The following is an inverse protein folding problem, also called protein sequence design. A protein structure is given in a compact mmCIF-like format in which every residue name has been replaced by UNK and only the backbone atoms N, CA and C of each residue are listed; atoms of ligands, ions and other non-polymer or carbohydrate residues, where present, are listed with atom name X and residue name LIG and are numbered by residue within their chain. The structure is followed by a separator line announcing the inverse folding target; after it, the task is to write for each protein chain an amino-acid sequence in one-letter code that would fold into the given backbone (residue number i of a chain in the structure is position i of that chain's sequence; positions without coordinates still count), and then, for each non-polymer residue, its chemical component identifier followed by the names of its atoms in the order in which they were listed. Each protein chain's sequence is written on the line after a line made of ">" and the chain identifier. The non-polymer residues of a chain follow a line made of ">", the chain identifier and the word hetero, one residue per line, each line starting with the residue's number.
data_IF_319261987748
#
_entry.id   IF_319261987748
#
_cell.length_a   1.000
_cell.length_b   1.000
_cell.length_c   1.000
_cell.angle_alpha   90.00
_cell.angle_beta   90.00
_cell.angle_gamma   90.00
#
_symmetry.space_group_name_H-M   'P 1'
#
loop_
_entity.id
_entity.type
_entity.pdbx_description
1 polymer ?
#
# COMPACT_ATOMS: atom_id res chain seq x y z
N UNK A 1 40.32 -42.27 12.00
CA UNK A 1 38.28 -42.32 11.10
C UNK A 1 37.69 -42.16 12.53
N UNK A 2 37.75 -42.49 13.71
CA UNK A 2 36.91 -42.55 14.82
C UNK A 2 36.34 -41.13 14.93
N UNK A 3 36.90 -40.10 14.44
CA UNK A 3 36.65 -38.48 15.10
C UNK A 3 35.47 -37.78 13.72
N UNK A 4 35.54 -38.94 12.09
CA UNK A 4 34.50 -37.98 11.41
C UNK A 4 32.64 -38.55 12.34
N UNK A 5 32.44 -39.83 12.91
CA UNK A 5 31.09 -39.53 13.44
C UNK A 5 30.67 -38.51 13.92
N UNK A 6 31.59 -37.37 14.82
CA UNK A 6 31.17 -36.70 15.57
C UNK A 6 30.75 -35.34 14.89
N UNK A 7 30.81 -35.57 13.41
CA UNK A 7 30.94 -34.09 12.39
C UNK A 7 29.32 -34.02 11.80
N UNK A 8 28.73 -35.74 12.19
CA UNK A 8 27.26 -35.61 12.18
C UNK A 8 26.24 -34.45 12.32
N UNK A 9 26.19 -34.36 13.94
CA UNK A 9 25.49 -33.31 14.49
C UNK A 9 26.00 -31.62 14.49
N UNK A 10 27.37 -31.47 13.42
CA UNK A 10 27.82 -30.22 12.89
C UNK A 10 27.04 -29.63 11.62
N UNK A 11 26.73 -30.82 11.35
CA UNK A 11 26.86 -30.64 9.73
C UNK A 11 24.85 -30.25 9.96
N UNK A 12 23.85 -31.16 10.87
CA UNK A 12 22.61 -30.47 11.00
C UNK A 12 22.24 -29.10 11.66
N UNK A 13 23.28 -28.76 12.19
CA UNK A 13 23.31 -27.40 13.18
C UNK A 13 23.44 -26.61 11.92
N UNK A 14 24.10 -26.71 10.95
CA UNK A 14 24.68 -25.32 9.77
C UNK A 14 23.44 -25.80 8.69
N UNK A 15 22.76 -26.99 8.84
CA UNK A 15 21.87 -27.10 7.79
C UNK A 15 20.01 -26.61 7.98
N UNK A 16 19.92 -26.51 9.72
CA UNK A 16 19.16 -26.39 10.24
C UNK A 16 18.46 -24.67 9.83
N UNK A 17 19.17 -23.55 10.24
CA UNK A 17 18.80 -22.46 9.79
C UNK A 17 18.13 -22.34 8.11
N UNK A 18 18.80 -23.16 7.60
CA UNK A 18 18.43 -22.95 5.78
C UNK A 18 16.81 -23.27 5.42
N UNK A 19 16.68 -24.61 6.66
CA UNK A 19 15.26 -25.29 6.07
C UNK A 19 14.49 -23.54 7.01
N UNK A 20 14.72 -23.08 7.77
CA UNK A 20 13.90 -21.98 8.40
C UNK A 20 13.66 -20.70 7.25
N UNK A 21 15.27 -20.32 7.12
CA UNK A 21 14.68 -19.69 5.86
C UNK A 21 13.95 -19.51 4.49
N UNK A 22 14.47 -20.76 4.11
CA UNK A 22 13.00 -21.86 2.79
C UNK A 22 11.56 -21.29 3.54
N UNK A 23 11.51 -21.69 4.44
CA UNK A 23 10.24 -21.74 4.86
C UNK A 23 9.73 -20.40 5.25
N UNK A 24 10.28 -19.12 5.20
CA UNK A 24 10.27 -18.10 5.46
C UNK A 24 9.67 -17.52 3.90
N UNK A 25 10.11 -18.38 3.23
CA UNK A 25 10.02 -17.49 1.36
C UNK A 25 8.53 -17.55 1.27
N UNK A 26 8.49 -19.09 1.45
CA UNK A 26 6.78 -19.50 0.98
C UNK A 26 5.60 -18.79 1.96
N UNK A 27 5.75 -18.22 3.04
CA UNK A 27 5.36 -16.77 4.39
C UNK A 27 5.60 -15.47 3.59
N UNK A 28 6.95 -15.37 3.44
CA UNK A 28 6.87 -13.87 2.34
C UNK A 28 6.61 -14.10 1.14
N UNK A 29 6.06 -14.62 0.51
CA UNK A 29 5.77 -14.62 -0.59
C UNK A 29 3.77 -14.81 -0.46
N UNK A 30 3.07 -15.30 0.56
CA UNK A 30 2.25 -14.87 0.66
C UNK A 30 1.64 -13.76 0.97
N UNK A 31 2.52 -12.44 1.93
CA UNK A 31 2.48 -11.69 2.68
C UNK A 31 2.46 -10.88 1.42
N UNK A 32 3.28 -10.99 0.46
CA UNK A 32 3.66 -10.10 -0.80
C UNK A 32 2.92 -10.13 -1.65
N UNK A 33 2.05 -11.25 -1.79
CA UNK A 33 1.01 -11.56 -2.75
C UNK A 33 -0.26 -10.68 -2.33
N UNK A 34 -0.66 -11.07 -0.68
CA UNK A 34 -1.68 -10.22 -0.29
C UNK A 34 -1.38 -8.72 -0.33
N UNK A 35 -0.31 -8.09 -0.30
CA UNK A 35 0.28 -6.32 -0.33
C UNK A 35 -0.07 -6.02 -1.65
N UNK A 36 0.15 -7.07 -2.47
CA UNK A 36 0.11 -6.10 -3.66
C UNK A 36 -1.57 -6.25 -3.95
N UNK A 37 -2.54 -7.18 -4.18
CA UNK A 37 -3.74 -7.10 -3.91
C UNK A 37 -4.38 -5.85 -2.88
N UNK A 38 -4.12 -5.84 -2.05
CA UNK A 38 -4.37 -4.60 -1.04
C UNK A 38 -4.24 -3.19 -2.12
N UNK A 39 -2.73 -3.19 -2.34
CA UNK A 39 -2.75 -1.62 -3.09
C UNK A 39 -3.47 -1.89 -4.37
N UNK A 40 -3.54 -2.62 -4.94
CA UNK A 40 -4.61 -2.74 -6.23
C UNK A 40 -6.03 -2.22 -5.91
N UNK A 41 -6.59 -2.81 -5.22
CA UNK A 41 -7.53 -2.56 -4.62
C UNK A 41 -7.98 -1.12 -3.85
N UNK A 42 -6.97 -0.78 -3.18
CA UNK A 42 -6.99 1.10 -2.50
C UNK A 42 -6.72 1.50 -3.79
N UNK A 43 -5.84 1.60 -4.65
CA UNK A 43 -6.46 2.61 -5.87
C UNK A 43 -7.47 2.10 -6.19
N UNK A 44 -8.06 1.63 -6.72
CA UNK A 44 -9.11 1.36 -7.10
C UNK A 44 -10.45 2.28 -6.46
N UNK A 45 -10.61 2.15 -4.55
CA UNK A 45 -11.33 2.73 -4.28
C UNK A 45 -11.04 3.98 -3.86
N UNK A 46 -9.66 4.59 -4.10
CA UNK A 46 -9.81 5.65 -4.19
C UNK A 46 -10.12 5.88 -5.81
N UNK A 47 -9.82 5.59 -6.90
CA UNK A 47 -10.83 6.06 -8.45
C UNK A 47 -11.95 6.41 -7.79
N UNK A 48 -12.82 4.98 -7.05
CA UNK A 48 -14.21 5.14 -7.09
C UNK A 48 -14.51 6.75 -6.48
N UNK A 49 -13.88 6.74 -5.02
CA UNK A 49 -14.15 8.10 -3.87
C UNK A 49 -14.27 9.19 -4.74
N UNK A 50 -13.38 9.56 -5.95
CA UNK A 50 -12.84 10.34 -6.24
C UNK A 50 -14.12 10.93 -7.32
N UNK A 51 -14.80 9.88 -8.15
CA UNK A 51 -15.79 9.73 -9.08
C UNK A 51 -17.21 9.79 -8.44
N UNK A 52 -17.22 9.71 -7.21
CA UNK A 52 -18.19 9.85 -6.13
C UNK A 52 -18.79 11.24 -5.98
N UNK A 53 -17.24 11.91 -5.41
CA UNK A 53 -17.06 12.97 -5.19
C UNK A 53 -17.48 14.29 -6.22
N UNK A 54 -17.05 13.98 -7.18
CA UNK A 54 -17.01 14.79 -8.49
C UNK A 54 -18.37 14.52 -9.09
N UNK A 55 -18.94 13.49 -8.97
CA UNK A 55 -20.42 13.35 -8.92
C UNK A 55 -21.36 13.95 -8.55
N UNK A 56 -20.94 14.02 -6.66
CA UNK A 56 -21.68 14.80 -6.14
C UNK A 56 -21.64 16.28 -6.07
N UNK A 57 -20.27 16.71 -6.47
CA UNK A 57 -19.93 18.27 -7.07
C UNK A 57 -20.98 18.47 -8.21
N UNK A 58 -20.59 17.99 -9.03
CA UNK A 58 -21.09 18.58 -10.58
C UNK A 58 -22.39 18.74 -9.63
N UNK A 59 -23.47 17.88 -9.71
CA UNK A 59 -24.79 17.53 -9.43
C UNK A 59 -24.97 18.96 -8.27
N UNK A 60 -24.31 19.19 -7.45
CA UNK A 60 -24.72 20.05 -6.52
C UNK A 60 -24.54 21.66 -7.69
N UNK A 61 -23.35 21.51 -8.11
CA UNK A 61 -23.20 23.09 -8.99
C UNK A 61 -24.52 23.13 -10.16
N UNK A 62 -24.94 22.14 -11.00
CA UNK A 62 -25.93 21.95 -11.79
C UNK A 62 -27.41 22.10 -11.16
N UNK A 63 -27.51 22.18 -9.95
CA UNK A 63 -28.79 22.02 -9.19
C UNK A 63 -28.91 23.48 -8.46
N UNK A 64 -27.82 23.81 -7.73
CA UNK A 64 -27.75 25.27 -7.19
C UNK A 64 -28.71 26.68 -7.22
N UNK A 65 -29.69 26.38 -8.74
CA UNK A 65 -30.25 27.77 -9.22
C UNK A 65 -31.66 27.11 -9.38
N UNK A 66 -32.23 26.15 -9.10
CA UNK A 66 -33.50 25.76 -9.39
C UNK A 66 -34.53 24.55 -7.98
N UNK A 67 -33.59 23.82 -7.61
CA UNK A 67 -34.15 23.11 -6.76
C UNK A 67 -33.25 22.82 -5.40
N UNK A 68 -33.90 23.75 -4.23
CA UNK A 68 -33.17 23.58 -2.55
C UNK A 68 -33.02 22.11 -2.13
N UNK A 69 -33.97 21.15 -2.48
CA UNK A 69 -33.61 20.16 -1.86
C UNK A 69 -33.05 19.33 -2.72
N UNK A 70 -32.53 19.26 -4.00
CA UNK A 70 -31.44 19.06 -4.30
C UNK A 70 -30.02 19.30 -4.29
N UNK A 71 -29.72 20.53 -4.22
CA UNK A 71 -28.52 21.21 -3.40
C UNK A 71 -28.19 20.55 -2.21
N UNK A 72 -29.17 20.38 -1.36
CA UNK A 72 -28.78 19.62 -0.28
C UNK A 72 -28.54 18.33 -0.37
N UNK A 73 -28.99 17.56 -1.41
CA UNK A 73 -29.01 16.11 -1.50
C UNK A 73 -26.94 16.30 -2.08
N UNK A 74 -27.02 16.90 -2.82
CA UNK A 74 -25.87 16.78 -3.43
C UNK A 74 -24.68 17.81 -2.31
N UNK A 75 -24.97 18.23 -1.81
CA UNK A 75 -23.88 18.70 -0.35
C UNK A 75 -23.71 17.50 0.31
N UNK A 76 -25.06 16.86 0.67
CA UNK A 76 -24.97 15.68 1.47
C UNK A 76 -23.48 14.59 0.76
N UNK A 77 -24.24 14.08 -0.80
CA UNK A 77 -22.92 13.35 -1.56
C UNK A 77 -21.40 14.10 -1.58
N UNK A 78 -21.55 15.22 -1.74
CA UNK A 78 -19.73 15.69 -1.80
C UNK A 78 -19.22 15.61 -0.64
N UNK A 79 -20.12 15.49 0.63
CA UNK A 79 -19.41 16.09 1.60
C UNK A 79 -18.86 13.99 2.20
N UNK A 80 -19.78 13.20 1.41
CA UNK A 80 -19.69 11.58 1.92
C UNK A 80 -18.75 11.49 0.55
N UNK A 81 -18.38 12.02 -0.37
CA UNK A 81 -17.22 11.27 -1.20
C UNK A 81 -15.53 12.18 -0.61
N UNK A 82 -15.84 13.50 -0.13
CA UNK A 82 -14.70 13.96 1.00
C UNK A 82 -14.33 13.43 1.73
N UNK A 83 -15.40 12.78 2.55
CA UNK A 83 -14.47 12.37 3.64
C UNK A 83 -14.50 10.57 3.53
N UNK A 84 -14.84 9.96 2.98
CA UNK A 84 -14.22 8.89 2.15
C UNK A 84 -12.75 8.91 1.66
N UNK A 85 -12.08 10.16 0.33
CA UNK A 85 -10.99 10.45 0.47
C UNK A 85 -9.84 11.35 1.62
N UNK A 86 -10.73 11.69 2.39
CA UNK A 86 -10.04 12.32 3.54
C UNK A 86 -9.21 11.15 4.22
N UNK A 87 -10.65 10.12 5.13
CA UNK A 87 -9.67 9.12 5.65
C UNK A 87 -9.19 8.00 5.13
N UNK A 88 -9.19 7.82 3.71
CA UNK A 88 -8.07 6.86 2.65
C UNK A 88 -7.19 7.76 2.82
N UNK A 89 -6.81 8.80 2.56
CA UNK A 89 -5.67 9.95 2.38
C UNK A 89 -5.01 9.93 3.55
N UNK A 90 -5.68 9.41 4.76
CA UNK A 90 -4.98 10.29 6.36
C UNK A 90 -4.45 8.99 6.43
N UNK A 91 -4.48 7.53 6.35
CA UNK A 91 -4.79 6.30 6.44
C UNK A 91 -3.08 6.32 5.76
N UNK A 92 -2.93 6.59 4.42
CA UNK A 92 -1.63 6.31 3.47
C UNK A 92 -0.79 7.38 3.90
N UNK A 93 -1.11 8.38 4.39
CA UNK A 93 -0.51 9.67 4.87
C UNK A 93 0.55 8.94 5.83
N UNK A 94 -0.23 8.03 6.61
CA UNK A 94 0.68 7.44 8.35
C UNK A 94 1.37 6.67 8.09
N UNK A 95 0.95 6.03 6.67
CA UNK A 95 1.82 4.51 6.33
C UNK A 95 3.10 5.16 5.72
N UNK A 96 2.83 6.19 4.93
CA UNK A 96 3.91 6.44 4.62
C UNK A 96 5.14 7.26 5.59
N UNK A 97 4.74 8.14 6.17
CA UNK A 97 4.94 8.82 7.54
C UNK A 97 5.77 7.55 8.47
N UNK A 98 5.75 6.34 8.74
CA UNK A 98 5.31 5.35 9.34
C UNK A 98 6.65 4.59 8.92
N UNK A 99 6.54 4.65 7.43
CA UNK A 99 7.74 3.94 6.40
C UNK A 99 9.31 4.64 6.40
N UNK A 100 8.88 6.03 6.21
CA UNK A 100 10.06 6.61 6.03
C UNK A 100 10.31 7.39 7.25
N UNK A 101 10.12 7.09 8.44
CA UNK A 101 10.88 8.36 9.57
C UNK A 101 10.78 7.01 10.68
N UNK A 102 9.83 5.98 10.77
CA UNK A 102 10.39 5.02 12.02
C UNK A 102 10.66 3.91 11.60
N UNK A 103 10.20 3.17 10.37
CA UNK A 103 10.80 1.36 9.93
C UNK A 103 12.15 2.01 9.09
N UNK A 104 12.31 3.45 8.38
CA UNK A 104 13.91 3.68 8.29
C UNK A 104 14.23 3.03 6.97
N UNK A 105 12.94 2.42 6.24
CA UNK A 105 12.55 2.21 4.55
C UNK A 105 12.42 2.94 3.95
N UNK A 106 14.15 3.26 2.96
CA UNK A 106 13.99 4.24 2.59
C UNK A 106 13.84 3.75 1.08
N UNK A 107 12.97 4.24 0.20
CA UNK A 107 12.73 3.73 -0.68
C UNK A 107 13.32 4.21 -1.88
N UNK A 108 14.71 3.53 -2.44
CA UNK A 108 15.32 3.96 -3.38
C UNK A 108 14.69 3.13 -4.13
N UNK A 109 14.16 4.26 -5.21
CA UNK A 109 13.73 4.57 -6.48
C UNK A 109 15.32 4.69 -7.01
N UNK A 110 15.67 3.48 -7.75
CA UNK A 110 17.00 4.33 -8.49
C UNK A 110 17.13 5.34 -9.63
N UNK A 111 18.02 6.05 -9.31
CA UNK A 111 18.56 7.47 -10.02
C UNK A 111 18.37 7.13 -11.20
N UNK A 112 17.45 7.79 -11.96
CA UNK A 112 17.05 8.02 -13.55
C UNK A 112 18.66 7.35 -14.10
N UNK A 113 18.52 6.55 -15.50
CA UNK A 113 19.15 6.20 -15.92
C UNK A 113 19.85 6.81 -17.00
N UNK A 114 19.39 8.62 -16.86
CA UNK A 114 19.73 10.16 -17.32
C UNK A 114 20.85 10.50 -16.51
N UNK A 115 21.04 10.45 -15.35
CA UNK A 115 22.30 10.42 -14.56
C UNK A 115 23.68 10.16 -14.56
N UNK A 116 23.71 8.61 -15.28
CA UNK A 116 24.85 7.75 -15.37
C UNK A 116 25.39 8.09 -17.29
N UNK A 117 25.17 8.57 -18.13
CA UNK A 117 25.03 9.35 -19.01
C UNK A 117 25.69 10.23 -19.61
N UNK A 118 25.82 11.52 -18.68
CA UNK A 118 25.99 12.76 -18.98
C UNK A 118 27.14 13.07 -17.68
N UNK A 119 27.57 12.25 -17.22
CA UNK A 119 28.89 12.53 -16.24
C UNK A 119 29.91 11.36 -16.54
#
# INVERSE_FOLDING_TARGET
>A
MKNLFKLSPLLVSILMPQVAFGALGGVKSLITSAGALVNTLTGIVFAIGLLVFFFGLVKFIFKVGGDEKAVTQGRTLMIWGLLTLFVMSTVWGLVYFIRGNLLGVVNNRAPDINEVILK
#
